data_IF_874920790726
#
_entry.id   IF_874920790726
#
_cell.length_a   1.000
_cell.length_b   1.000
_cell.length_c   1.000
_cell.angle_alpha   90.00
_cell.angle_beta   90.00
_cell.angle_gamma   90.00
#
_symmetry.space_group_name_H-M   'P 1'
#
loop_
_entity.id
_entity.type
_entity.pdbx_description
1 polymer ?
#
# COMPACT_ATOMS: atom_id res chain seq x y z
N UNK A 1 12.51 5.16 10.54
CA UNK A 1 10.96 4.27 10.38
C UNK A 1 10.93 3.16 11.27
N UNK A 2 9.74 2.75 11.90
CA UNK A 2 9.76 1.71 12.67
C UNK A 2 8.26 1.64 12.53
N UNK A 3 7.69 0.13 12.65
CA UNK A 3 6.48 -0.52 12.69
C UNK A 3 5.75 0.34 14.25
N UNK A 4 4.64 1.20 14.00
CA UNK A 4 3.97 1.49 14.78
C UNK A 4 2.39 1.30 15.67
N UNK A 5 2.21 -0.01 15.26
CA UNK A 5 1.13 -1.03 15.93
C UNK A 5 1.48 -2.49 15.60
N UNK A 6 0.33 -3.31 16.09
CA UNK A 6 0.33 -4.92 16.30
C UNK A 6 1.39 -5.33 16.70
N UNK A 7 2.07 -6.84 16.67
CA UNK A 7 2.65 -7.72 17.06
C UNK A 7 4.04 -7.37 16.69
N UNK A 8 4.48 -6.68 15.97
CA UNK A 8 5.83 -5.91 15.38
C UNK A 8 5.95 -4.85 15.84
N UNK A 9 5.27 -3.94 16.66
CA UNK A 9 5.26 -2.62 17.24
C UNK A 9 6.84 -2.71 17.62
N UNK A 10 7.17 -1.35 17.22
CA UNK A 10 8.64 -0.91 17.37
C UNK A 10 10.05 -1.54 16.72
N UNK A 11 9.81 -2.67 15.64
CA UNK A 11 10.43 -2.84 14.82
C UNK A 11 10.91 -1.87 14.17
N UNK A 12 12.35 -1.36 13.87
CA UNK A 12 12.98 -0.36 13.22
C UNK A 12 13.44 -1.06 11.61
N UNK A 13 12.81 -0.33 10.70
CA UNK A 13 12.73 -0.97 9.38
C UNK A 13 14.06 -0.02 9.04
N UNK A 14 14.65 -0.84 8.30
CA UNK A 14 15.56 -0.35 6.75
C UNK A 14 15.23 0.81 5.85
N UNK A 15 15.84 1.82 5.94
CA UNK A 15 15.17 2.92 5.16
C UNK A 15 16.86 3.22 4.11
N UNK A 16 16.26 3.75 3.14
CA UNK A 16 16.98 4.72 2.06
C UNK A 16 18.10 5.77 2.89
N UNK A 17 19.25 5.36 2.97
CA UNK A 17 20.66 6.31 4.01
C UNK A 17 20.14 8.06 3.05
N UNK A 18 20.69 8.81 4.06
CA UNK A 18 20.42 10.20 3.99
C UNK A 18 21.78 10.53 2.78
N UNK A 19 21.05 10.38 1.34
CA UNK A 19 22.22 11.27 0.25
C UNK A 19 21.98 10.20 -0.74
N UNK A 20 21.25 9.53 -0.96
CA UNK A 20 21.14 8.56 -1.87
C UNK A 20 20.24 9.74 -3.35
N UNK A 21 20.76 9.92 -4.23
CA UNK A 21 19.88 10.39 -5.20
C UNK A 21 18.70 9.77 -6.02
N UNK A 22 18.76 8.85 -5.69
CA UNK A 22 17.91 7.36 -6.45
C UNK A 22 17.03 7.16 -5.29
N UNK A 23 16.62 7.39 -4.18
CA UNK A 23 15.88 7.55 -3.28
C UNK A 23 14.63 8.82 -3.29
N UNK A 24 13.84 8.99 -4.63
CA UNK A 24 12.75 9.43 -4.20
C UNK A 24 11.53 8.87 -3.49
N UNK A 25 12.01 7.95 -2.68
CA UNK A 25 11.37 8.11 -1.36
C UNK A 25 11.16 8.50 -0.36
N UNK A 26 9.99 9.17 -0.22
CA UNK A 26 9.98 10.30 0.42
C UNK A 26 8.89 9.08 1.82
N UNK A 27 9.79 8.78 3.00
CA UNK A 27 8.87 7.79 3.56
C UNK A 27 7.67 8.70 4.07
N UNK A 28 6.29 7.42 4.06
CA UNK A 28 5.64 7.89 5.06
C UNK A 28 5.86 7.73 6.45
N UNK A 29 5.72 9.22 6.91
CA UNK A 29 6.43 9.26 8.39
C UNK A 29 5.34 8.23 9.48
N UNK A 30 5.98 7.93 10.55
CA UNK A 30 5.08 6.96 11.65
C UNK A 30 3.73 7.21 11.52
N UNK A 31 3.73 8.89 12.42
CA UNK A 31 2.94 9.31 12.64
C UNK A 31 1.53 9.19 11.03
N UNK A 32 1.65 9.70 10.32
CA UNK A 32 0.67 9.62 9.03
C UNK A 32 0.30 8.38 8.62
N UNK A 33 1.56 7.01 8.89
CA UNK A 33 1.33 5.49 8.96
C UNK A 33 0.35 5.48 9.83
N UNK A 34 0.09 5.80 11.14
CA UNK A 34 -0.58 5.46 12.62
C UNK A 34 -1.73 6.26 12.20
N UNK A 35 -2.19 7.34 11.42
CA UNK A 35 -3.25 8.00 11.68
C UNK A 35 -4.07 7.30 10.54
N UNK A 36 -3.56 6.39 8.97
CA UNK A 36 -3.87 6.22 7.79
C UNK A 36 -4.54 4.56 9.16
N UNK A 37 -3.96 4.01 9.49
CA UNK A 37 -4.41 2.91 10.35
C UNK A 37 -5.69 2.46 11.11
N UNK A 38 -5.41 4.00 11.81
CA UNK A 38 -6.27 4.38 12.59
C UNK A 38 -7.73 5.16 11.91
N UNK A 39 -8.00 5.55 10.83
CA UNK A 39 -8.72 5.54 10.06
C UNK A 39 -9.38 4.67 9.00
N UNK A 40 -8.89 3.51 9.09
CA UNK A 40 -9.08 2.27 8.57
C UNK A 40 -9.71 1.83 9.70
N UNK A 41 -9.43 1.40 10.94
CA UNK A 41 -10.24 0.75 12.02
C UNK A 41 -11.20 1.64 12.99
N UNK A 42 -10.86 2.93 13.01
CA UNK A 42 -12.03 3.25 13.77
C UNK A 42 -13.05 4.36 12.99
N UNK A 43 -12.70 4.76 11.84
CA UNK A 43 -13.32 5.49 11.18
C UNK A 43 -14.58 4.80 10.09
N UNK A 44 -13.91 3.28 9.76
CA UNK A 44 -14.05 2.63 8.95
C UNK A 44 -14.69 0.94 9.20
N UNK A 45 -14.23 1.50 10.60
CA UNK A 45 -14.31 -0.46 10.71
C UNK A 45 -13.68 -1.42 9.77
N UNK A 46 -13.01 -1.50 8.96
CA UNK A 46 -12.14 -2.53 8.34
C UNK A 46 -11.40 -3.15 8.89
N UNK A 47 -11.63 -4.77 8.34
CA UNK A 47 -11.46 -5.89 9.71
C UNK A 47 -9.83 -6.34 8.79
N UNK A 48 -8.60 -5.56 9.52
CA UNK A 48 -7.26 -5.79 8.81
C UNK A 48 -7.12 -7.46 8.91
N UNK A 49 -7.54 -7.90 10.69
CA UNK A 49 -7.36 -9.27 10.51
C UNK A 49 -7.34 -9.93 9.21
N UNK A 50 -6.76 -10.56 8.83
CA UNK A 50 -7.19 -12.04 8.08
C UNK A 50 -7.30 -11.01 6.50
N UNK A 51 -6.94 -10.23 6.23
CA UNK A 51 -6.72 -9.16 5.02
C UNK A 51 -5.44 -9.49 4.04
N UNK A 52 -6.32 -9.89 2.60
CA UNK A 52 -4.96 -9.55 1.91
C UNK A 52 -5.05 -8.35 1.10
N UNK A 53 -3.67 -8.19 1.13
CA UNK A 53 -3.21 -6.71 0.97
C UNK A 53 -2.27 -6.67 0.15
N UNK A 54 -2.56 -5.59 -0.80
CA UNK A 54 -1.57 -5.32 -1.91
C UNK A 54 -1.13 -3.96 -1.69
N UNK A 55 0.78 -3.80 -1.65
CA UNK A 55 1.40 -2.44 -1.42
C UNK A 55 1.67 -2.26 -2.85
N UNK A 56 1.58 -1.08 -3.70
CA UNK A 56 1.76 -0.64 -4.68
C UNK A 56 2.59 0.64 -4.43
N UNK A 57 3.58 0.59 -5.61
CA UNK A 57 4.99 1.48 -5.16
C UNK A 57 5.31 1.26 -3.70
N UNK A 58 5.53 -0.10 -3.68
CA UNK A 58 5.55 -0.58 -1.94
C UNK A 58 6.70 0.15 -1.49
N UNK A 59 8.17 0.50 -1.98
CA UNK A 59 9.13 1.50 -1.27
C UNK A 59 9.78 0.61 -0.26
N UNK A 60 9.96 0.73 1.37
CA UNK A 60 10.48 -0.08 1.94
C UNK A 60 9.10 -1.04 2.58
N UNK A 61 8.17 -1.12 2.00
CA UNK A 61 7.28 -2.37 2.26
C UNK A 61 6.55 -1.58 3.94
N UNK A 62 6.62 -0.51 3.88
CA UNK A 62 6.24 -0.19 5.94
C UNK A 62 4.90 -0.02 6.00
N UNK A 63 3.85 0.13 4.86
CA UNK A 63 1.98 -0.02 4.64
C UNK A 63 1.95 -1.41 4.88
N UNK A 64 2.74 -1.83 3.92
CA UNK A 64 2.30 -3.66 4.28
C UNK A 64 2.71 -4.19 5.65
N UNK A 65 3.99 -3.98 5.69
CA UNK A 65 4.44 -4.68 7.09
C UNK A 65 3.70 -4.01 8.09
N UNK A 66 3.20 -2.90 8.27
CA UNK A 66 2.24 -2.45 9.20
C UNK A 66 1.18 -2.99 9.05
N UNK A 67 0.13 -3.51 8.09
CA UNK A 67 -0.72 -4.19 7.80
C UNK A 67 -0.97 -5.67 8.40
N UNK A 68 0.84 -6.37 8.16
CA UNK A 68 0.85 -7.74 8.68
C UNK A 68 0.87 -7.63 9.95
N UNK A 69 1.58 -6.42 10.82
CA UNK A 69 1.50 -6.28 12.38
C UNK A 69 0.32 -6.47 12.76
N UNK A 70 -0.87 -6.24 12.07
CA UNK A 70 -1.96 -6.04 12.66
C UNK A 70 -2.87 -6.86 12.31
N UNK A 71 -2.25 -7.73 11.70
CA UNK A 71 -3.09 -9.04 11.51
C UNK A 71 -3.67 -9.62 10.25
N UNK A 72 -3.25 -9.05 9.07
CA UNK A 72 -2.87 -8.99 8.41
C UNK A 72 -2.33 -10.74 7.29
N UNK A 73 -3.61 -11.27 6.47
CA UNK A 73 -3.12 -12.49 6.34
C UNK A 73 -1.89 -12.71 5.15
N UNK A 74 -1.93 -12.17 4.68
CA UNK A 74 -1.09 -12.10 3.41
C UNK A 74 -1.00 -10.72 2.78
N UNK A 75 0.41 -10.46 2.58
CA UNK A 75 0.86 -8.60 1.73
C UNK A 75 1.26 -9.62 0.55
N UNK A 76 1.12 -8.89 -1.07
CA UNK A 76 1.67 -8.58 -1.99
C UNK A 76 2.14 -7.40 -2.37
N UNK A 77 3.41 -7.40 -2.55
CA UNK A 77 4.39 -6.14 -2.90
C UNK A 77 4.90 -5.67 -3.74
N UNK A 78 4.65 -4.86 -4.91
CA UNK A 78 4.64 -4.03 -5.84
C UNK A 78 5.70 -3.02 -5.93
N UNK A 79 6.81 -3.26 -6.59
CA UNK A 79 7.78 -1.99 -6.57
C UNK A 79 8.79 -2.70 -7.61
N UNK A 80 9.05 -1.72 -8.92
CA UNK A 80 10.04 -1.83 -10.22
C UNK A 80 11.32 -1.66 -9.59
N UNK A 81 11.84 -0.34 -8.38
CA UNK A 81 13.27 -0.06 -7.98
C UNK A 81 14.16 -1.04 -7.61
N UNK A 82 15.23 -1.48 -7.75
CA UNK A 82 15.93 -2.23 -6.86
C UNK A 82 16.50 -2.04 -6.01
N UNK A 83 16.68 -0.75 -5.37
CA UNK A 83 17.16 -0.72 -4.30
C UNK A 83 15.60 -0.45 -3.30
N UNK A 84 15.00 0.12 -4.16
CA UNK A 84 13.56 -0.55 -2.97
C UNK A 84 13.05 -1.47 -2.81
N UNK A 85 13.32 -2.82 -3.67
CA UNK A 85 13.16 -4.14 -3.41
C UNK A 85 13.76 -4.42 -2.41
N UNK A 86 15.68 -3.74 -2.70
CA UNK A 86 16.28 -4.41 -1.88
C UNK A 86 16.04 -4.17 -0.40
N UNK A 87 15.76 -3.32 0.29
CA UNK A 87 15.44 -2.75 1.36
C UNK A 87 13.93 -3.62 1.91
N UNK A 88 13.01 -3.69 0.68
CA UNK A 88 11.72 -4.68 1.20
C UNK A 88 12.21 -5.75 1.41
N UNK A 89 13.00 -6.54 0.70
CA UNK A 89 13.72 -8.18 1.42
C UNK A 89 14.02 -8.24 2.90
N UNK A 90 15.08 -6.67 3.01
CA UNK A 90 15.95 -6.69 4.49
C UNK A 90 14.63 -6.51 5.10
N UNK A 91 13.94 -5.74 5.28
CA UNK A 91 12.40 -5.37 5.83
C UNK A 91 11.73 -6.69 6.02
N UNK A 92 11.26 -7.62 5.18
CA UNK A 92 10.31 -8.40 5.10
C UNK A 92 11.41 -9.62 5.82
N UNK A 93 12.46 -10.17 6.18
CA UNK A 93 12.77 -10.94 6.64
C UNK A 93 13.28 -10.53 8.16
N UNK A 94 13.69 -9.12 7.93
CA UNK A 94 13.57 -8.73 9.97
C UNK A 94 12.34 -8.82 10.51
N UNK A 95 11.17 -8.34 9.23
CA UNK A 95 10.03 -8.87 9.93
C UNK A 95 9.56 -10.54 10.58
N UNK A 96 10.41 -11.38 9.56
CA UNK A 96 10.46 -12.90 10.01
C UNK A 96 8.94 -13.36 8.95
N UNK A 97 8.48 -12.19 7.80
CA UNK A 97 7.40 -12.91 7.30
C UNK A 97 7.29 -13.20 5.94
N UNK A 98 8.52 -13.83 5.13
CA UNK A 98 8.84 -14.44 4.18
C UNK A 98 7.93 -15.87 3.69
N UNK A 99 7.07 -16.11 4.85
CA UNK A 99 6.36 -17.07 4.34
C UNK A 99 4.56 -16.86 4.07
N UNK A 100 4.23 -15.46 4.16
CA UNK A 100 3.25 -14.34 4.03
C UNK A 100 3.66 -13.50 3.13
N UNK A 101 4.45 -13.08 2.58
CA UNK A 101 4.54 -11.90 1.79
C UNK A 101 5.22 -12.41 0.43
N UNK A 102 4.76 -12.18 -0.67
CA UNK A 102 5.01 -11.89 -2.26
C UNK A 102 6.18 -10.67 -2.08
N UNK A 103 7.18 -10.48 -3.20
CA UNK A 103 7.91 -9.49 -3.50
C UNK A 103 7.93 -9.61 -5.35
N UNK A 104 6.83 -8.54 -6.37
CA UNK A 104 7.01 -8.83 -7.32
C UNK A 104 7.61 -7.23 -7.81
N UNK A 105 8.77 -8.12 -8.75
CA UNK A 105 9.28 -7.01 -9.78
C UNK A 105 8.38 -6.50 -10.89
N UNK A 106 7.13 -5.51 -10.64
CA UNK A 106 6.27 -5.42 -11.54
C UNK A 106 6.36 -3.24 -11.77
N UNK A 107 6.39 -2.81 -12.96
CA UNK A 107 5.68 -1.89 -12.92
C UNK A 107 4.29 -1.63 -12.16
N UNK A 108 3.99 -0.84 -11.25
CA UNK A 108 2.31 -0.99 -10.59
C UNK A 108 1.42 -0.36 -11.87
N UNK A 109 1.96 0.63 -12.83
CA UNK A 109 1.37 1.23 -13.60
C UNK A 109 0.59 0.07 -15.21
N UNK A 110 1.32 -1.27 -15.06
CA UNK A 110 1.05 -2.45 -16.10
C UNK A 110 1.79 -3.57 -15.02
N UNK A 111 -0.02 -3.97 -14.43
CA UNK A 111 0.01 -5.12 -13.43
C UNK A 111 -0.19 -6.09 -13.92
N UNK A 112 -0.59 -6.27 -15.07
CA UNK A 112 -1.19 -7.28 -16.17
C UNK A 112 -2.60 -8.16 -14.81
N UNK A 113 -2.93 -9.57 -15.81
CA UNK A 113 -3.99 -10.09 -14.97
C UNK A 113 -3.52 -10.85 -13.87
N UNK A 114 -4.73 -10.90 -12.74
CA UNK A 114 -4.06 -11.61 -11.37
C UNK A 114 -4.65 -13.15 -11.49
N UNK A 115 -4.05 -13.93 -11.25
CA UNK A 115 -4.27 -15.20 -11.78
C UNK A 115 -4.74 -15.85 -9.99
N UNK A 116 -5.01 -15.19 -9.15
CA UNK A 116 -5.16 -15.08 -7.64
C UNK A 116 -6.66 -14.72 -7.26
N UNK A 117 -6.51 -14.83 -6.11
CA UNK A 117 -7.73 -14.02 -5.38
C UNK A 117 -7.74 -12.57 -5.13
N UNK A 118 -8.72 -12.28 -5.26
CA UNK A 118 -8.29 -10.17 -5.17
C UNK A 118 -7.93 -9.82 -3.91
N UNK A 119 -7.48 -8.85 -4.01
CA UNK A 119 -6.90 -8.05 -2.37
C UNK A 119 -8.05 -7.20 -1.36
N UNK A 120 -8.36 -7.62 -0.42
CA UNK A 120 -9.37 -6.78 0.32
C UNK A 120 -8.90 -4.95 0.57
N UNK A 121 -7.02 -4.67 1.01
CA UNK A 121 -7.21 -3.35 0.96
C UNK A 121 -5.60 -3.44 -0.14
N UNK A 122 -5.67 -2.10 -0.27
CA UNK A 122 -4.94 -1.95 -1.22
C UNK A 122 -4.11 -0.50 -1.27
N UNK A 123 -2.87 -0.43 -0.75
CA UNK A 123 -2.21 0.90 -0.72
C UNK A 123 -1.75 1.03 -1.80
N UNK A 124 -1.18 2.51 -1.86
CA UNK A 124 -1.06 3.50 -3.39
C UNK A 124 -0.03 4.92 -2.68
N UNK A 125 1.09 4.46 -2.76
CA UNK A 125 1.71 5.39 -2.72
C UNK A 125 2.96 5.91 -3.79
N UNK A 126 2.25 6.84 -4.71
CA UNK A 126 3.35 6.80 -5.52
C UNK A 126 4.23 8.02 -5.69
N UNK A 127 5.38 8.13 -6.58
CA UNK A 127 5.89 8.88 -7.07
C UNK A 127 4.82 10.34 -7.30
N UNK A 128 4.45 11.84 -6.28
CA UNK A 128 3.97 12.57 -6.70
C UNK A 128 3.77 13.28 -7.71
N UNK A 129 2.93 13.82 -8.49
CA UNK A 129 2.49 14.88 -9.77
C UNK A 129 2.83 14.07 -10.85
N UNK A 130 2.78 12.72 -10.95
CA UNK A 130 2.72 11.83 -12.17
C UNK A 130 1.62 11.39 -12.64
N UNK A 131 0.88 11.30 -11.90
CA UNK A 131 -0.43 11.06 -12.59
C UNK A 131 -0.57 9.24 -12.40
N UNK A 132 0.72 8.90 -11.44
CA UNK A 132 1.07 7.08 -12.00
C UNK A 132 0.26 6.45 -10.71
N UNK A 133 -0.76 6.91 -9.99
CA UNK A 133 -1.91 6.15 -8.86
C UNK A 133 -2.75 6.07 -9.79
N UNK A 134 -3.21 7.25 -11.18
CA UNK A 134 -4.70 6.69 -11.41
C UNK A 134 -4.34 5.48 -12.73
N UNK A 135 -2.90 5.50 -13.12
CA UNK A 135 -2.86 4.23 -14.02
C UNK A 135 -2.78 3.22 -13.26
N UNK A 136 -1.96 3.16 -12.07
CA UNK A 136 -1.81 1.94 -11.19
C UNK A 136 -3.41 1.25 -11.19
N UNK A 137 -4.17 2.25 -10.17
CA UNK A 137 -5.75 1.66 -10.14
C UNK A 137 -6.54 1.07 -11.17
N UNK A 138 -6.03 1.90 -12.67
CA UNK A 138 -6.81 1.41 -13.84
C UNK A 138 -5.86 0.00 -14.47
N UNK A 139 -4.97 0.06 -14.07
CA UNK A 139 -4.08 -1.53 -14.44
C UNK A 139 -4.87 -2.36 -12.83
N UNK A 140 -4.59 -2.22 -12.47
CA UNK A 140 -5.19 -3.27 -10.94
C UNK A 140 -6.82 -3.32 -11.08
N UNK A 141 -7.75 -2.65 -11.89
CA UNK A 141 -9.25 -2.79 -11.83
C UNK A 141 -9.11 -3.73 -13.43
N UNK A 142 -8.18 -3.12 -14.40
CA UNK A 142 -8.29 -4.02 -15.84
C UNK A 142 -8.36 -5.23 -15.31
N UNK A 143 -6.88 -5.85 -14.11
CA UNK A 143 -6.25 -6.75 -14.15
C UNK A 143 -7.36 -7.87 -13.01
N UNK A 144 -8.25 -7.63 -12.51
CA UNK A 144 -8.86 -8.62 -11.49
C UNK A 144 -8.57 -8.30 -10.35
N UNK A 145 -7.26 -7.37 -9.74
CA UNK A 145 -6.45 -7.38 -8.64
C UNK A 145 -7.44 -7.02 -7.55
N UNK A 146 -8.60 -6.18 -7.22
CA UNK A 146 -9.47 -5.99 -6.09
C UNK A 146 -10.52 -7.26 -5.70
N UNK A 147 -11.00 -7.30 -4.43
CA UNK A 147 -11.81 -8.19 -3.90
C UNK A 147 -12.84 -6.89 -4.01
N UNK A 148 -14.39 -7.73 -4.23
CA UNK A 148 -15.29 -7.39 -3.96
C UNK A 148 -15.34 -6.15 -2.95
N UNK A 149 -15.94 -5.37 -2.82
CA UNK A 149 -15.76 -4.09 -1.49
C UNK A 149 -14.38 -3.78 -1.30
N UNK A 150 -13.17 -4.12 -1.46
CA UNK A 150 -11.70 -3.61 -1.25
C UNK A 150 -11.77 -2.18 -1.02
N UNK A 151 -11.20 -2.08 -0.15
CA UNK A 151 -10.58 -0.29 0.29
C UNK A 151 -8.92 0.18 -0.47
N UNK A 152 -9.25 0.75 -0.79
CA UNK A 152 -8.32 1.42 -1.49
C UNK A 152 -7.54 2.70 -0.46
N UNK A 153 -6.39 2.89 -0.26
CA UNK A 153 -4.99 4.05 0.59
C UNK A 153 -4.61 4.73 -0.23
N UNK A 154 -4.98 5.75 -1.06
CA UNK A 154 -4.06 6.67 -1.42
C UNK A 154 -3.51 7.66 -1.28
N UNK A 155 -1.98 7.96 -1.36
CA UNK A 155 -1.62 9.27 -0.55
C UNK A 155 -1.12 9.67 -1.80
N UNK A 156 -1.41 10.95 -1.57
CA UNK A 156 -0.65 12.18 -3.23
C UNK A 156 -0.48 13.06 -1.90
N UNK A 157 0.04 14.61 -2.85
CA UNK A 157 0.21 15.63 -2.07
C UNK A 157 -1.36 16.53 -2.91
N UNK A 158 -1.68 15.81 -3.92
CA UNK A 158 -3.15 17.10 -4.40
C UNK A 158 -4.29 15.84 -4.39
N UNK A 159 -5.23 15.99 -4.70
CA UNK A 159 -6.82 15.33 -4.94
C UNK A 159 -6.69 14.43 -6.82
N UNK A 160 -6.45 13.58 -5.79
CA UNK A 160 -6.64 12.44 -7.31
C UNK A 160 -7.89 12.28 -7.92
N UNK A 161 -7.85 11.80 -8.93
CA UNK A 161 -8.75 11.67 -10.03
C UNK A 161 -9.26 10.05 -10.09
N UNK A 162 -9.93 9.68 -9.26
CA UNK A 162 -10.27 7.88 -8.93
C UNK A 162 -10.99 7.17 -10.51
N UNK A 163 -10.15 6.07 -10.93
CA UNK A 163 -10.66 5.78 -11.92
C UNK A 163 -12.06 5.39 -11.88
N UNK A 164 -13.36 4.96 -12.80
CA UNK A 164 -14.36 4.46 -13.26
C UNK A 164 -14.18 3.22 -12.56
N UNK A 165 -14.51 2.59 -11.49
CA UNK A 165 -15.17 1.55 -10.95
C UNK A 165 -14.55 1.44 -9.08
N UNK A 166 -14.03 2.93 -8.71
CA UNK A 166 -13.82 3.11 -7.28
C UNK A 166 -13.99 4.42 -7.16
N UNK A 167 -15.06 4.22 -5.92
CA UNK A 167 -15.82 5.49 -5.47
C UNK A 167 -15.05 6.12 -3.72
N UNK A 168 -15.06 7.80 -4.18
CA UNK A 168 -14.22 7.65 -3.33
C UNK A 168 -15.18 8.20 -1.89
N UNK A 169 -14.60 7.51 -0.49
CA UNK A 169 -15.57 7.31 0.51
C UNK A 169 -15.26 8.36 1.51
N UNK A 170 -13.96 8.60 1.73
CA UNK A 170 -12.89 9.67 3.02
C UNK A 170 -11.83 10.09 2.09
N UNK A 171 -11.54 11.20 2.81
CA UNK A 171 -10.20 12.17 2.04
C UNK A 171 -9.73 12.62 2.89
N UNK A 172 -8.53 12.86 4.08
CA UNK A 172 -7.85 13.82 5.05
C UNK A 172 -7.00 14.36 4.43
N UNK A 173 -6.37 15.34 5.12
CA UNK A 173 -5.03 15.93 4.52
C UNK A 173 -4.02 15.98 6.36
N UNK A 174 -3.12 14.80 6.12
CA UNK A 174 -1.54 15.05 6.93
C UNK A 174 -0.55 15.61 7.08
N UNK A 175 -0.74 17.28 7.35
CA UNK A 175 0.27 18.14 6.68
C UNK A 175 0.65 18.21 5.15
N UNK A 176 1.36 17.80 4.71
CA UNK A 176 1.43 18.03 2.93
C UNK A 176 0.92 16.26 2.32
N UNK A 177 0.59 15.68 3.22
CA UNK A 177 -0.16 14.07 2.07
C UNK A 177 -1.40 14.08 2.15
N UNK A 178 -2.66 13.88 1.56
CA UNK A 178 -3.69 13.92 1.14
C UNK A 178 -3.51 12.22 1.38
N UNK A 179 -4.57 11.90 2.38
CA UNK A 179 -5.31 10.42 1.71
C UNK A 179 -6.36 10.69 1.99
N UNK A 180 -6.59 9.65 0.88
CA UNK A 180 -8.06 9.31 0.32
C UNK A 180 -8.31 7.82 0.44
N UNK A 181 -9.20 7.84 0.65
CA UNK A 181 -9.85 6.47 0.78
C UNK A 181 -10.87 6.04 -0.34
N UNK A 182 -10.40 4.81 -1.29
CA UNK A 182 -11.59 4.59 -2.12
C UNK A 182 -12.28 3.13 -1.81
N UNK A 183 -13.34 3.31 -2.76
CA UNK A 183 -13.90 1.78 -2.17
C UNK A 183 -14.41 1.13 -3.55
N UNK A 184 -13.83 -0.38 -4.01
CA UNK A 184 -14.15 -0.78 -5.41
C UNK A 184 -15.81 -1.23 -5.08
N UNK A 185 -16.17 -1.13 -5.91
CA UNK A 185 -17.64 -1.97 -6.47
C UNK A 185 -17.77 -3.36 -6.37
N UNK A 186 -18.95 -3.67 -6.25
CA UNK A 186 -19.08 -5.07 -5.78
C UNK A 186 -19.09 -6.27 -6.84
N UNK A 187 -18.83 -5.19 -8.13
CA UNK A 187 -18.36 -6.70 -9.61
C UNK A 187 -16.98 -6.37 -10.00
N UNK A 188 -15.55 -5.46 -9.27
CA UNK A 188 -14.54 -5.30 -10.04
C UNK A 188 -13.39 -6.66 -9.59
N UNK A 189 -14.08 -8.00 -9.61
CA UNK A 189 -13.18 -8.67 -9.42
C UNK A 189 -13.54 -10.16 -10.17
N UNK A 190 -14.06 -9.35 -12.02
CA UNK A 190 -14.67 -10.72 -12.62
C UNK A 190 -13.72 -10.31 -14.22
#
# INVERSE_FOLDING_TARGET
MRIVGGRLRGLKLAEVGAGDPAAHLRPTTDRVREAVFNLLLNSHGFPIEGARVLDLFAGTGALGLEALSRGAARVAFVDDGAAARALLRANVEKARAMGVTDIWRRDATDLGPNRGAGYDLVFLDPPYGRRLGEAALASALAGGWFAPDALVVWEEDTAPLPPAGLAQIDQRRYGDTLVTLLRAGPGSGA
#
